data_IF_362884523561
#
_entry.id   IF_362884523561
#
_cell.length_a   1.000
_cell.length_b   1.000
_cell.length_c   1.000
_cell.angle_alpha   90.00
_cell.angle_beta   90.00
_cell.angle_gamma   90.00
#
_symmetry.space_group_name_H-M   'P 1'
#
loop_
_entity.id
_entity.type
_entity.pdbx_description
1 polymer ?
#
# COMPACT_ATOMS: atom_id res chain seq x y z
N UNK A 1 -10.38 5.69 -6.36
CA UNK A 1 -9.49 5.56 -7.49
C UNK A 1 -8.46 6.92 -7.42
N UNK A 2 -8.84 7.96 -7.39
CA UNK A 2 -8.59 9.26 -7.76
C UNK A 2 -6.97 9.59 -6.49
N UNK A 3 -7.59 9.13 -5.51
CA UNK A 3 -6.27 9.52 -4.46
C UNK A 3 -4.63 8.99 -4.61
N UNK A 4 -4.50 7.33 -4.72
CA UNK A 4 -4.24 6.46 -4.87
C UNK A 4 -2.99 7.17 -5.97
N UNK A 5 -3.66 7.24 -7.56
CA UNK A 5 -2.57 7.85 -8.53
C UNK A 5 -2.41 9.34 -7.85
N UNK A 6 -2.80 10.14 -7.03
CA UNK A 6 -2.15 10.69 -6.87
C UNK A 6 -1.17 11.48 -5.49
N UNK A 7 -1.86 10.85 -4.79
CA UNK A 7 -0.25 9.92 -3.54
C UNK A 7 1.11 9.31 -4.25
N UNK A 8 0.48 8.37 -5.49
CA UNK A 8 1.42 7.68 -5.64
C UNK A 8 2.51 8.53 -7.19
N UNK A 9 2.00 10.17 -7.28
CA UNK A 9 2.57 11.06 -8.39
C UNK A 9 2.02 10.02 -10.08
N UNK A 10 1.52 9.35 -9.92
CA UNK A 10 1.08 8.47 -11.10
C UNK A 10 -0.16 9.48 -12.15
N UNK A 11 0.10 9.55 -13.54
CA UNK A 11 -0.53 10.77 -14.32
C UNK A 11 -1.77 10.12 -15.18
N UNK A 12 -2.98 10.63 -14.62
CA UNK A 12 -4.38 10.01 -15.29
C UNK A 12 -4.21 9.99 -16.77
N UNK A 13 -4.03 8.44 -16.90
CA UNK A 13 -4.64 8.10 -18.56
C UNK A 13 -6.02 7.95 -18.78
N UNK A 14 -6.59 8.41 -20.11
CA UNK A 14 -7.61 8.38 -20.65
C UNK A 14 -7.91 6.86 -21.20
N UNK A 15 -7.01 6.48 -21.15
CA UNK A 15 -6.98 4.87 -21.87
C UNK A 15 -6.78 3.64 -20.50
N UNK A 16 -7.26 4.32 -19.43
CA UNK A 16 -7.19 3.46 -17.75
C UNK A 16 -8.73 3.49 -17.92
N UNK A 17 -8.85 2.47 -18.19
CA UNK A 17 -10.82 2.08 -17.83
C UNK A 17 -10.65 1.54 -16.06
N UNK A 18 -11.47 2.30 -15.49
CA UNK A 18 -11.79 2.02 -14.37
C UNK A 18 -11.93 0.10 -13.71
N UNK A 19 -12.80 -0.34 -15.08
CA UNK A 19 -13.12 -1.68 -15.35
C UNK A 19 -11.95 -2.81 -15.43
N UNK A 20 -10.97 -2.39 -15.84
CA UNK A 20 -9.93 -2.84 -15.68
C UNK A 20 -9.39 -3.07 -14.55
N UNK A 21 -8.82 -2.34 -13.80
CA UNK A 21 -8.22 -1.74 -12.23
C UNK A 21 -9.30 -1.78 -11.11
N UNK A 22 -10.23 -2.31 -11.13
CA UNK A 22 -11.15 -2.28 -10.30
C UNK A 22 -11.14 -2.29 -9.04
N UNK A 23 -10.23 -4.35 -8.57
CA UNK A 23 -9.94 -4.25 -7.53
C UNK A 23 -8.57 -3.36 -6.59
N UNK A 24 -8.70 -3.49 -5.84
CA UNK A 24 -7.36 -3.03 -4.49
C UNK A 24 -5.91 -4.02 -5.27
N UNK A 25 -6.14 -5.03 -5.54
CA UNK A 25 -5.07 -6.14 -6.18
C UNK A 25 -4.51 -5.31 -7.16
N UNK A 26 -5.37 -5.08 -8.38
CA UNK A 26 -5.12 -4.82 -9.67
C UNK A 26 -4.71 -3.64 -9.58
N UNK A 27 -5.08 -2.52 -8.66
CA UNK A 27 -4.35 -1.28 -8.19
C UNK A 27 -2.90 -1.19 -8.07
N UNK A 28 -2.25 -2.12 -7.48
CA UNK A 28 -1.03 -2.58 -6.58
C UNK A 28 -0.32 -2.73 -7.65
N UNK A 29 -0.62 -3.94 -8.07
CA UNK A 29 0.05 -4.65 -9.44
C UNK A 29 0.32 -3.45 -10.26
N UNK A 30 -0.79 -2.62 -10.76
CA UNK A 30 -0.56 -1.26 -11.90
C UNK A 30 0.40 -0.28 -10.96
N UNK A 31 0.19 0.29 -9.70
CA UNK A 31 1.37 1.22 -9.18
C UNK A 31 2.77 0.37 -9.10
N UNK A 32 2.98 -0.45 -9.37
CA UNK A 32 4.19 -1.52 -9.57
C UNK A 32 4.86 -1.02 -10.91
N UNK A 33 3.78 -1.57 -12.12
CA UNK A 33 3.79 -1.20 -13.49
C UNK A 33 4.35 0.54 -14.37
N UNK A 34 3.95 1.31 -13.59
CA UNK A 34 3.77 3.10 -13.48
C UNK A 34 5.06 3.11 -12.62
N UNK A 35 5.25 2.84 -11.71
CA UNK A 35 6.30 3.10 -10.29
C UNK A 35 7.86 2.18 -9.88
N UNK A 36 8.01 1.09 -10.92
CA UNK A 36 9.05 0.34 -10.38
C UNK A 36 10.63 1.02 -9.11
N UNK A 37 10.20 2.41 -9.28
CA UNK A 37 10.85 2.59 -8.57
C UNK A 37 10.65 2.68 -7.13
N UNK A 38 9.36 2.38 -7.10
CA UNK A 38 8.61 2.60 -5.56
C UNK A 38 9.25 0.57 -5.26
N UNK A 39 9.00 0.04 -6.16
CA UNK A 39 9.52 -2.03 -5.72
C UNK A 39 10.87 -1.39 -5.38
N UNK A 40 11.95 -1.02 -6.35
CA UNK A 40 13.29 -0.46 -5.86
C UNK A 40 13.33 -0.03 -4.46
N UNK A 41 12.87 1.32 -4.16
CA UNK A 41 12.87 1.97 -2.82
C UNK A 41 12.19 0.94 -1.55
N UNK A 42 11.24 -0.05 -2.07
CA UNK A 42 10.92 -0.45 -0.95
C UNK A 42 11.86 -1.96 -0.63
N UNK A 43 12.89 -2.23 -1.70
CA UNK A 43 14.12 -3.43 -1.98
C UNK A 43 14.68 -2.68 -0.63
N UNK A 44 15.02 -1.13 -1.42
CA UNK A 44 15.93 -0.22 -0.72
C UNK A 44 15.91 -0.16 0.65
N UNK A 45 14.70 -0.10 1.53
CA UNK A 45 14.00 -0.05 2.80
C UNK A 45 14.23 -1.00 3.49
N UNK A 46 14.23 -2.61 3.25
CA UNK A 46 14.16 -3.46 3.44
C UNK A 46 15.64 -3.80 3.91
N UNK A 47 16.37 -3.47 3.13
CA UNK A 47 17.82 -3.72 3.18
C UNK A 47 18.38 -2.95 4.25
N UNK A 48 17.79 -1.57 4.26
CA UNK A 48 18.58 -0.28 5.75
C UNK A 48 17.34 -0.51 6.87
N UNK A 49 17.37 -1.91 7.37
CA UNK A 49 17.68 -1.70 8.60
C UNK A 49 19.29 -1.31 9.58
N UNK A 50 19.20 -0.17 10.13
CA UNK A 50 20.49 0.12 10.92
C UNK A 50 20.22 -1.07 11.84
N UNK A 51 21.28 -1.71 11.87
CA UNK A 51 21.23 -2.23 13.49
C UNK A 51 21.92 -1.30 14.81
N UNK A 52 21.08 -1.71 15.28
CA UNK A 52 21.27 -0.77 16.83
C UNK A 52 22.42 -0.75 17.33
N UNK A 53 23.46 0.12 17.19
CA UNK A 53 24.80 0.01 18.31
C UNK A 53 23.95 -0.28 19.80
N UNK A 54 24.56 -1.69 20.03
CA UNK A 54 24.22 -2.54 21.35
C UNK A 54 24.01 -1.26 22.18
N UNK A 55 23.05 -0.98 23.17
CA UNK A 55 23.01 -0.39 24.84
C UNK A 55 21.91 -1.52 25.16
N UNK A 56 22.34 -2.49 26.22
CA UNK A 56 21.19 -3.36 27.35
C UNK A 56 20.41 -2.73 28.09
N UNK A 57 19.22 -1.98 28.28
CA UNK A 57 18.35 -2.34 29.05
C UNK A 57 16.87 -1.31 28.46
N UNK A 58 15.82 -1.92 28.07
CA UNK A 58 14.03 -2.02 28.71
C UNK A 58 13.56 -2.75 27.84
N UNK A 59 12.64 -3.84 28.58
CA UNK A 59 11.71 -4.00 28.16
C UNK A 59 10.94 -4.52 26.73
N UNK A 60 11.05 -5.41 26.25
CA UNK A 60 10.03 -5.62 24.57
C UNK A 60 8.59 -5.39 25.48
N UNK A 61 8.22 -4.52 25.74
CA UNK A 61 6.47 -4.52 25.80
C UNK A 61 6.30 -3.72 23.97
N UNK A 62 5.16 -4.57 23.92
CA UNK A 62 4.28 -4.33 22.06
C UNK A 62 4.96 -4.94 20.92
N UNK A 63 4.06 -5.92 21.22
CA UNK A 63 3.84 -6.82 20.01
C UNK A 63 4.84 -6.56 18.63
N UNK A 64 5.26 -7.75 18.61
CA UNK A 64 5.88 -7.92 16.90
C UNK A 64 4.73 -8.60 16.28
N UNK A 65 4.21 -7.49 15.79
CA UNK A 65 2.95 -7.83 14.72
C UNK A 65 3.57 -8.28 13.25
N UNK A 66 3.28 -9.71 13.71
CA UNK A 66 3.74 -10.01 12.27
C UNK A 66 3.82 -9.77 11.42
N UNK A 67 4.68 -9.02 10.26
CA UNK A 67 4.68 -8.96 9.02
C UNK A 67 4.38 -9.86 7.89
N UNK A 68 2.52 -9.25 7.59
CA UNK A 68 1.86 -9.44 6.36
C UNK A 68 2.08 -7.58 6.04
N UNK A 69 3.06 -7.33 6.44
CA UNK A 69 3.25 -6.20 6.15
C UNK A 69 4.47 -5.16 5.30
N UNK A 70 4.97 -6.28 4.52
CA UNK A 70 6.36 -6.02 3.57
C UNK A 70 6.12 -5.18 2.33
N UNK A 71 4.92 -5.32 2.16
CA UNK A 71 4.36 -4.31 0.74
C UNK A 71 3.95 -2.95 1.23
N UNK A 72 4.79 -2.32 0.88
CA UNK A 72 5.00 -0.37 0.96
C UNK A 72 3.66 0.47 0.40
N UNK A 73 3.65 -0.64 -0.85
CA UNK A 73 2.47 0.17 -1.63
C UNK A 73 1.47 -0.52 -1.61
N UNK A 74 1.14 -1.95 -1.29
CA UNK A 74 -0.14 -1.99 -0.49
C UNK A 74 -0.34 -1.80 0.15
N UNK A 75 0.15 -1.89 1.83
CA UNK A 75 -0.23 -0.50 2.52
C UNK A 75 -0.69 0.83 2.68
N UNK A 76 -0.49 1.37 1.84
CA UNK A 76 -0.60 2.29 1.52
C UNK A 76 -1.72 2.41 0.63
N UNK A 77 -1.82 1.70 -0.57
CA UNK A 77 -3.21 1.59 -1.53
C UNK A 77 -4.29 1.45 -0.09
N UNK A 78 -4.29 0.47 0.35
CA UNK A 78 -5.11 -0.02 1.68
C UNK A 78 -5.80 1.59 2.57
N UNK A 79 -4.76 1.84 2.89
CA UNK A 79 -4.38 2.95 4.10
C UNK A 79 -5.42 4.53 3.25
N UNK A 80 -4.88 5.00 2.15
CA UNK A 80 -5.27 5.78 1.19
C UNK A 80 -7.58 5.67 1.04
N UNK A 81 -7.88 4.30 1.00
CA UNK A 81 -8.71 3.49 0.65
C UNK A 81 -9.80 3.71 1.82
N UNK A 82 -9.08 2.77 3.15
CA UNK A 82 -9.72 3.23 4.22
C UNK A 82 -9.93 4.44 4.86
N UNK A 83 -9.31 5.36 4.71
CA UNK A 83 -9.72 6.62 4.76
C UNK A 83 -10.48 7.62 4.14
N UNK A 84 -10.91 7.21 2.88
CA UNK A 84 -11.68 7.47 1.87
C UNK A 84 -12.91 7.01 2.46
N UNK A 85 -13.19 5.47 2.37
CA UNK A 85 -14.56 4.83 2.58
C UNK A 85 -14.94 4.81 4.05
N UNK A 86 -14.14 5.37 5.12
CA UNK A 86 -14.08 5.31 6.54
C UNK A 86 -13.52 3.98 7.02
N UNK A 87 -13.35 3.00 6.22
CA UNK A 87 -13.33 1.21 6.80
C UNK A 87 -11.62 1.07 7.26
N UNK A 88 -11.72 0.23 8.31
CA UNK A 88 -10.15 0.33 8.47
C UNK A 88 -9.71 -0.54 7.58
N UNK A 89 -8.27 -0.60 7.41
CA UNK A 89 -7.26 -1.79 6.70
C UNK A 89 -7.61 -3.15 7.01
N UNK A 90 -8.03 -3.40 8.39
CA UNK A 90 -8.11 -4.74 8.42
C UNK A 90 -9.12 -5.35 8.12
N UNK A 91 -10.29 -4.28 7.42
CA UNK A 91 -11.16 -4.33 6.23
C UNK A 91 -11.29 -4.57 5.42
N UNK A 92 -10.33 -3.80 5.00
CA UNK A 92 -10.47 -3.98 3.22
C UNK A 92 -9.65 -4.90 2.81
N UNK A 93 -10.06 -5.87 1.80
CA UNK A 93 -9.45 -6.99 1.19
C UNK A 93 -9.12 -6.51 -0.42
N UNK A 94 -7.59 -7.25 -0.66
CA UNK A 94 -7.41 -6.57 -2.33
C UNK A 94 -8.28 -7.02 -3.10
N UNK A 95 -9.32 -8.04 -2.75
CA UNK A 95 -10.12 -8.24 -4.13
C UNK A 95 -11.39 -7.22 -4.14
N UNK A 96 -11.42 -6.42 -3.30
CA UNK A 96 -12.71 -5.58 -3.00
C UNK A 96 -12.54 -4.76 -4.51
N UNK A 97 -14.01 -4.20 -4.84
CA UNK A 97 -14.01 -3.30 -5.90
C UNK A 97 -14.31 -2.33 -5.62
N UNK A 98 -13.25 -1.16 -5.81
CA UNK A 98 -13.44 0.54 -5.53
C UNK A 98 -14.39 1.32 -5.94
N UNK A 99 -15.58 0.95 -7.41
CA UNK A 99 -16.44 1.77 -7.84
C UNK A 99 -17.10 0.91 -6.97
N UNK A 100 -17.94 -0.21 -7.42
CA UNK A 100 -19.03 -1.42 -6.75
C UNK A 100 -19.26 -1.60 -5.29
N UNK A 101 -18.11 -2.09 -4.59
CA UNK A 101 -17.99 -2.13 -3.54
C UNK A 101 -17.61 -0.80 -2.32
N UNK A 102 -16.70 -0.09 -2.77
CA UNK A 102 -16.36 1.00 -1.98
C UNK A 102 -16.61 2.61 -2.61
N UNK A 103 -17.44 2.85 -3.90
CA UNK A 103 -17.92 3.73 -4.30
C UNK A 103 -16.73 4.59 -4.41
N UNK A 104 -15.89 4.31 -5.32
CA UNK A 104 -14.63 5.44 -5.05
C UNK A 104 -13.55 5.67 -6.23
#
# INVERSE_FOLDING_TARGET
>A
FAAIRSEFDIPRRDDLSLRDYATLEKVIGFVYEMRPDLESRAAAVSEQAPEPPALPAAAPQGAVQLDVTADPVADKVLQIVADQTGYPTDMLDLDLDLEADLGI
#
